data_IF_234021390040
#
_entry.id   IF_234021390040
#
_cell.length_a   1.000
_cell.length_b   1.000
_cell.length_c   1.000
_cell.angle_alpha   90.00
_cell.angle_beta   90.00
_cell.angle_gamma   90.00
#
_symmetry.space_group_name_H-M   'P 1'
#
loop_
_entity.id
_entity.type
_entity.pdbx_description
1 polymer ?
#
# COMPACT_ATOMS: atom_id res chain seq x y z
N UNK A 1 17.63 -6.50 21.68
CA UNK A 1 16.95 -6.52 20.37
C UNK A 1 16.89 -5.49 19.30
N UNK A 2 17.67 -4.46 19.49
CA UNK A 2 17.85 -3.30 18.53
C UNK A 2 18.76 -4.33 17.31
N UNK A 3 19.33 -5.20 17.61
CA UNK A 3 20.20 -6.04 16.45
C UNK A 3 19.34 -7.07 15.84
N UNK A 4 18.17 -7.41 16.81
CA UNK A 4 17.19 -8.99 15.98
C UNK A 4 16.17 -7.85 15.15
N UNK A 5 16.19 -6.89 15.29
CA UNK A 5 15.23 -5.85 15.18
C UNK A 5 15.32 -5.98 13.58
N UNK A 6 16.70 -5.79 13.53
CA UNK A 6 16.72 -4.97 12.12
C UNK A 6 18.27 -6.06 11.42
N UNK A 7 17.72 -7.34 11.59
CA UNK A 7 18.80 -8.90 11.34
C UNK A 7 20.26 -8.43 11.54
N UNK A 8 20.86 -7.58 12.38
CA UNK A 8 22.55 -7.15 12.40
C UNK A 8 23.30 -8.83 12.71
N UNK A 9 22.70 -9.65 13.22
CA UNK A 9 23.51 -10.58 14.07
C UNK A 9 24.75 -10.75 13.43
N UNK A 10 24.59 -11.26 12.46
CA UNK A 10 25.27 -11.82 11.44
C UNK A 10 26.27 -11.14 10.33
N UNK A 11 26.29 -9.35 10.55
CA UNK A 11 26.69 -8.55 10.26
C UNK A 11 27.76 -7.58 11.65
N UNK A 12 27.76 -8.07 13.04
CA UNK A 12 28.41 -7.49 14.10
C UNK A 12 29.62 -7.35 13.88
N UNK A 13 30.47 -8.87 13.35
CA UNK A 13 31.50 -9.53 13.07
C UNK A 13 32.19 -8.87 11.78
N UNK A 14 31.37 -8.19 10.77
CA UNK A 14 31.98 -7.77 9.30
C UNK A 14 32.69 -6.55 9.52
N UNK A 15 33.60 -6.13 8.66
CA UNK A 15 33.83 -4.84 8.77
C UNK A 15 33.04 -3.83 7.55
N UNK A 16 32.71 -2.76 7.85
CA UNK A 16 32.14 -1.65 7.69
C UNK A 16 31.94 -1.63 5.70
N UNK A 17 33.29 -1.74 5.34
CA UNK A 17 33.70 -1.86 4.26
C UNK A 17 33.11 -2.78 3.08
N UNK A 18 32.96 -3.67 3.47
CA UNK A 18 32.35 -4.91 3.39
C UNK A 18 31.02 -5.06 3.13
N UNK A 19 29.84 -4.28 3.74
CA UNK A 19 28.50 -4.17 3.81
C UNK A 19 27.77 -3.94 2.44
N UNK A 20 26.88 -4.01 2.01
CA UNK A 20 25.92 -3.76 0.89
C UNK A 20 25.20 -2.34 1.24
N UNK A 21 25.09 -1.85 0.24
CA UNK A 21 24.24 -0.67 0.62
C UNK A 21 22.80 -1.05 1.65
N UNK A 22 22.01 -2.10 1.72
CA UNK A 22 21.42 -2.16 2.42
C UNK A 22 21.47 -2.56 3.77
N UNK A 23 22.72 -3.38 3.94
CA UNK A 23 23.10 -3.69 5.20
C UNK A 23 23.84 -2.72 5.75
N UNK A 24 24.12 -1.35 4.91
CA UNK A 24 25.11 -0.16 5.79
C UNK A 24 23.79 0.82 6.46
N UNK A 25 22.35 0.74 5.65
CA UNK A 25 21.13 1.37 6.15
C UNK A 25 20.75 0.77 7.68
N UNK A 26 20.63 -0.32 7.39
CA UNK A 26 19.92 -1.09 8.52
C UNK A 26 20.95 -0.87 9.84
N UNK A 27 22.48 -0.76 9.39
CA UNK A 27 23.24 -0.02 10.37
C UNK A 27 22.96 1.14 10.77
N UNK A 28 23.00 2.14 10.01
CA UNK A 28 22.78 3.52 10.56
C UNK A 28 21.36 3.85 11.24
N UNK A 29 20.25 2.98 10.62
CA UNK A 29 19.06 3.18 11.41
C UNK A 29 19.22 1.97 13.19
N UNK A 30 20.25 1.27 13.03
CA UNK A 30 20.88 0.53 14.48
C UNK A 30 21.33 2.02 15.16
N UNK A 31 22.17 2.43 14.91
CA UNK A 31 23.12 3.08 15.41
C UNK A 31 22.33 4.73 15.82
N UNK A 32 21.29 4.92 15.17
CA UNK A 32 20.45 6.11 15.46
C UNK A 32 19.11 5.92 17.15
N UNK A 33 19.05 4.16 16.19
CA UNK A 33 18.05 4.03 17.56
C UNK A 33 18.82 3.42 19.03
N UNK A 34 20.23 3.47 19.15
CA UNK A 34 20.85 2.80 20.52
C UNK A 34 21.22 4.09 21.07
N UNK A 35 21.05 5.72 20.28
CA UNK A 35 21.00 6.68 21.53
C UNK A 35 19.66 7.09 22.24
N UNK A 36 18.55 6.07 22.08
CA UNK A 36 17.58 5.84 22.61
C UNK A 36 16.71 7.41 22.08
N UNK A 37 16.19 7.93 21.04
CA UNK A 37 15.64 9.05 20.44
C UNK A 37 14.17 8.69 20.98
N UNK A 38 13.44 10.67 21.19
CA UNK A 38 12.24 10.21 21.72
C UNK A 38 11.56 10.67 20.24
N UNK A 39 12.04 10.87 19.37
CA UNK A 39 11.81 10.45 17.52
C UNK A 39 12.53 10.27 16.44
N UNK A 40 12.61 9.66 15.86
CA UNK A 40 13.60 8.91 14.83
C UNK A 40 12.88 9.41 12.98
N UNK A 41 14.06 10.56 12.78
CA UNK A 41 14.14 11.28 11.48
C UNK A 41 14.91 10.27 10.61
N UNK A 42 13.90 10.25 9.04
CA UNK A 42 14.82 9.24 8.32
C UNK A 42 14.25 9.97 6.63
N UNK A 43 15.19 10.73 6.22
CA UNK A 43 14.96 11.38 5.37
C UNK A 43 15.82 10.50 4.20
N UNK A 44 14.63 10.15 2.84
CA UNK A 44 15.15 9.20 1.73
C UNK A 44 16.16 7.92 2.08
N UNK A 45 15.79 6.93 3.62
CA UNK A 45 16.41 6.55 3.74
C UNK A 45 16.52 4.90 2.67
N UNK A 46 15.92 4.83 1.82
CA UNK A 46 15.34 3.59 0.90
C UNK A 46 16.22 3.91 -0.66
N UNK A 47 16.25 5.52 -0.65
CA UNK A 47 16.47 6.10 -1.94
C UNK A 47 17.82 5.17 -2.99
N UNK A 48 18.76 4.71 -2.26
CA UNK A 48 19.83 4.22 -3.30
C UNK A 48 20.16 2.34 -3.26
N UNK A 49 18.60 1.64 -3.06
CA UNK A 49 18.50 0.61 -2.53
C UNK A 49 17.70 -0.26 -3.76
N UNK A 50 18.37 -1.53 -3.99
CA UNK A 50 18.34 -2.52 -4.91
C UNK A 50 16.14 -2.70 -4.55
N UNK A 51 15.69 -3.40 -4.83
CA UNK A 51 14.20 -4.06 -4.80
C UNK A 51 14.33 -4.69 -3.67
N UNK A 52 15.38 -5.94 -3.57
CA UNK A 52 15.75 -6.73 -2.59
C UNK A 52 15.87 -6.01 -1.22
N UNK A 53 17.03 -5.08 -1.21
CA UNK A 53 17.10 -4.86 -0.14
C UNK A 53 16.17 -3.50 0.69
N UNK A 54 15.64 -2.83 -0.63
CA UNK A 54 14.75 -2.23 0.04
C UNK A 54 13.50 -2.33 0.52
N UNK A 55 13.01 -3.56 -0.04
CA UNK A 55 11.78 -4.18 0.77
C UNK A 55 12.30 -5.05 1.94
N UNK A 56 13.19 -5.66 2.46
CA UNK A 56 13.80 -5.89 3.36
C UNK A 56 14.04 -4.63 4.70
N UNK A 57 14.78 -3.54 4.29
CA UNK A 57 14.36 -2.48 4.95
C UNK A 57 13.45 -1.70 5.34
N UNK A 58 11.97 -2.03 4.51
CA UNK A 58 10.82 -1.83 5.23
C UNK A 58 9.95 -2.46 6.03
N UNK A 59 10.42 -3.80 5.49
CA UNK A 59 9.97 -4.66 6.78
C UNK A 59 10.57 -4.24 8.22
N UNK A 60 12.07 -4.26 8.58
CA UNK A 60 12.04 -4.00 9.47
C UNK A 60 12.08 -2.31 10.21
N UNK A 61 11.95 -1.46 9.30
CA UNK A 61 10.92 -0.62 10.04
C UNK A 61 9.13 -0.70 10.43
N UNK A 62 8.80 -1.22 9.70
CA UNK A 62 7.28 -1.79 10.37
C UNK A 62 7.42 -2.64 11.69
N UNK A 63 8.34 -2.73 11.74
CA UNK A 63 8.96 -4.08 12.86
C UNK A 63 8.88 -3.34 14.12
N UNK A 64 9.47 -2.28 13.67
CA UNK A 64 10.40 -0.81 14.80
C UNK A 64 8.72 -0.30 14.75
N UNK A 65 8.32 0.07 14.37
CA UNK A 65 7.06 0.61 14.06
C UNK A 65 6.73 0.52 15.20
N UNK A 66 5.84 -1.03 15.22
CA UNK A 66 5.01 -2.29 15.88
C UNK A 66 5.48 -2.33 17.31
N UNK A 67 7.03 -2.30 17.46
CA UNK A 67 7.21 -2.99 18.75
C UNK A 67 8.14 -1.56 19.41
N UNK A 68 8.43 -0.86 18.87
CA UNK A 68 8.81 0.41 19.71
C UNK A 68 8.09 1.68 20.08
N UNK A 69 6.97 1.84 19.81
CA UNK A 69 6.08 2.84 19.47
C UNK A 69 6.83 4.19 19.66
N UNK A 70 7.77 3.88 18.66
CA UNK A 70 8.87 5.35 18.55
C UNK A 70 8.15 6.44 17.47
N UNK A 71 7.45 7.40 17.25
CA UNK A 71 7.18 8.59 16.35
C UNK A 71 8.51 8.19 15.61
N UNK A 72 7.93 8.72 14.26
CA UNK A 72 8.65 8.59 12.86
C UNK A 72 8.80 9.71 11.93
N UNK A 73 8.94 10.49 11.87
CA UNK A 73 9.06 10.82 10.44
C UNK A 73 10.19 10.69 9.52
N UNK A 74 9.28 10.05 8.41
CA UNK A 74 9.41 9.81 7.15
C UNK A 74 9.42 10.45 5.98
N UNK A 75 10.55 11.06 5.08
CA UNK A 75 10.66 11.60 4.01
C UNK A 75 10.82 10.52 2.92
N UNK A 76 10.57 10.65 2.01
CA UNK A 76 10.48 10.05 0.35
C UNK A 76 9.23 10.43 -0.16
N UNK A 77 9.76 10.25 -1.37
CA UNK A 77 9.50 10.65 -2.99
C UNK A 77 8.43 9.25 -3.30
N UNK A 78 8.45 8.09 -2.33
CA UNK A 78 8.29 6.53 -3.18
C UNK A 78 6.62 6.58 -2.81
N UNK A 79 6.10 6.90 -3.25
CA UNK A 79 4.33 6.42 -2.08
C UNK A 79 4.19 5.02 -2.22
N UNK A 80 4.89 4.04 -2.48
CA UNK A 80 5.11 2.34 -2.46
C UNK A 80 5.68 2.61 -0.68
N UNK A 81 6.31 3.21 -0.56
CA UNK A 81 6.89 3.09 0.68
C UNK A 81 6.13 3.74 1.42
N UNK A 82 6.01 4.95 1.25
CA UNK A 82 5.16 5.70 2.24
C UNK A 82 3.62 5.31 2.96
N UNK A 83 3.28 4.01 1.91
CA UNK A 83 2.09 3.59 1.69
C UNK A 83 2.24 2.20 2.85
N UNK A 84 3.27 1.99 2.89
CA UNK A 84 3.60 0.48 4.08
C UNK A 84 3.80 1.07 5.43
N UNK A 85 4.40 2.34 5.52
CA UNK A 85 5.04 3.15 6.83
C UNK A 85 4.03 3.92 7.35
N UNK A 86 3.39 4.77 6.69
CA UNK A 86 2.90 5.84 7.24
C UNK A 86 1.35 5.65 7.68
N UNK A 87 1.00 6.58 9.07
CA UNK A 87 -0.37 6.59 9.31
C UNK A 87 -0.89 8.55 8.86
N UNK A 88 0.02 8.93 8.71
CA UNK A 88 -0.17 10.35 8.12
C UNK A 88 0.91 10.62 7.24
N UNK A 89 0.63 11.65 6.15
CA UNK A 89 0.85 12.84 4.97
C UNK A 89 1.07 13.78 5.37
N UNK A 90 2.09 14.18 5.34
CA UNK A 90 2.11 15.70 4.77
C UNK A 90 3.30 15.75 3.11
N UNK A 91 2.39 16.06 2.47
CA UNK A 91 2.29 16.86 0.84
C UNK A 91 3.14 17.78 0.89
N UNK A 92 4.23 18.04 0.68
CA UNK A 92 5.37 19.24 0.40
C UNK A 92 5.42 19.50 -1.57
N UNK A 93 5.49 20.98 -1.35
CA UNK A 93 5.51 21.17 -3.14
C UNK A 93 6.52 22.66 -2.90
N UNK A 94 7.45 22.44 -3.36
CA UNK A 94 8.20 23.88 -3.27
C UNK A 94 8.72 24.71 -1.88
N UNK A 95 9.17 23.35 -1.06
CA UNK A 95 9.19 24.13 0.27
C UNK A 95 8.04 24.13 1.57
N UNK A 96 6.56 24.20 0.42
CA UNK A 96 5.33 24.46 1.58
C UNK A 96 4.41 23.49 1.43
N UNK A 97 3.75 23.41 2.45
CA UNK A 97 2.72 22.51 2.78
C UNK A 97 1.44 22.12 1.74
N UNK A 98 1.08 21.38 1.06
CA UNK A 98 -0.11 21.61 0.12
C UNK A 98 -1.37 20.54 0.96
N UNK A 99 -1.12 19.55 1.68
CA UNK A 99 -1.90 18.48 1.97
C UNK A 99 -1.23 17.80 2.98
N UNK A 100 -2.51 18.08 4.27
CA UNK A 100 -2.32 16.53 4.92
C UNK A 100 -3.31 15.56 5.58
N UNK A 101 -2.87 14.64 6.28
CA UNK A 101 -4.00 14.36 6.66
C UNK A 101 -3.32 12.85 6.87
N UNK A 102 -4.68 12.03 7.05
CA UNK A 102 -4.54 10.57 7.42
C UNK A 102 -4.02 10.00 6.04
N UNK A 103 -3.35 8.90 5.78
CA UNK A 103 -2.72 7.77 4.36
C UNK A 103 -4.18 7.70 3.99
N UNK A 104 -4.93 6.86 4.68
CA UNK A 104 -6.26 6.15 4.26
C UNK A 104 -7.05 7.43 3.61
N UNK A 105 -7.45 8.58 4.12
CA UNK A 105 -8.39 9.24 3.33
C UNK A 105 -7.63 10.47 2.51
N UNK A 106 -6.24 10.78 2.35
CA UNK A 106 -6.10 11.44 1.22
C UNK A 106 -5.39 10.50 -0.18
N UNK A 107 -5.24 9.19 0.21
CA UNK A 107 -5.19 7.78 -1.09
C UNK A 107 -6.78 8.02 -1.42
N UNK A 108 -7.59 8.03 -0.98
CA UNK A 108 -9.06 7.62 -1.57
C UNK A 108 -10.14 8.84 -1.82
N UNK A 109 -9.02 10.27 -1.91
CA UNK A 109 -10.32 11.16 -2.06
C UNK A 109 -9.28 11.45 -3.72
N UNK A 110 -10.62 11.75 -4.47
CA UNK A 110 -10.29 12.55 -5.84
C UNK A 110 -9.57 13.60 -5.83
N UNK A 111 -9.95 14.74 -5.24
CA UNK A 111 -9.40 16.03 -5.31
C UNK A 111 -8.22 16.21 -4.78
N UNK A 112 -7.14 15.17 -4.52
CA UNK A 112 -5.48 15.25 -4.19
C UNK A 112 -4.88 14.89 -5.35
N UNK A 113 -3.52 15.54 -4.75
CA UNK A 113 -2.60 15.39 -5.57
C UNK A 113 -2.11 13.39 -6.30
N UNK A 114 -2.03 13.24 -4.82
CA UNK A 114 -1.68 11.80 -5.53
C UNK A 114 -2.95 11.07 -5.98
N UNK A 115 -3.97 11.40 -6.25
CA UNK A 115 -4.86 10.98 -7.61
C UNK A 115 -4.65 11.13 -8.67
N UNK A 116 -4.47 12.02 -8.79
CA UNK A 116 -3.94 12.65 -10.56
C UNK A 116 -2.64 12.12 -10.54
N UNK A 117 -1.62 11.79 -10.08
CA UNK A 117 -0.25 10.61 -10.39
C UNK A 117 -0.88 9.43 -11.26
N UNK A 118 -0.05 8.95 -11.99
CA UNK A 118 -0.24 7.50 -12.59
C UNK A 118 -0.69 6.58 -11.67
N UNK A 119 0.58 6.80 -10.47
CA UNK A 119 0.81 5.58 -9.17
C UNK A 119 -0.45 5.34 -8.07
N UNK A 120 -1.79 6.62 -8.62
CA UNK A 120 -2.69 6.75 -7.83
C UNK A 120 -3.14 5.41 -7.28
N UNK A 121 -3.94 5.07 -5.91
CA UNK A 121 -3.82 3.85 -5.34
C UNK A 121 -5.22 4.17 -4.23
N UNK A 122 -5.99 3.54 -3.88
CA UNK A 122 -7.02 3.38 -2.98
C UNK A 122 -5.75 2.60 -1.67
N UNK A 123 -6.01 2.34 -0.66
CA UNK A 123 -5.07 1.84 0.72
C UNK A 123 -6.46 1.52 1.27
N UNK A 124 -6.71 0.26 1.66
CA UNK A 124 -7.72 -0.70 2.19
C UNK A 124 -6.77 -1.40 3.61
N UNK A 125 -7.76 -1.30 5.07
CA UNK A 125 -7.47 -2.13 6.01
C UNK A 125 -8.24 -3.26 6.15
N UNK A 126 -8.00 -4.36 5.86
CA UNK A 126 -7.95 -5.78 5.39
C UNK A 126 -7.95 -6.67 7.01
N UNK A 127 -8.14 -7.71 7.26
CA UNK A 127 -7.70 -9.06 8.34
C UNK A 127 -8.08 -10.11 7.49
N UNK A 128 -6.68 -10.75 7.62
CA UNK A 128 -6.72 -12.30 7.09
C UNK A 128 -7.58 -12.87 7.87
N UNK A 129 -8.45 -14.00 6.57
CA UNK A 129 -9.48 -14.87 7.66
C UNK A 129 -8.80 -15.92 7.48
N UNK A 130 -8.00 -16.18 6.45
CA UNK A 130 -7.95 -17.80 6.24
C UNK A 130 -6.36 -18.10 5.13
N UNK A 131 -5.62 -18.83 5.08
CA UNK A 131 -5.23 -19.62 4.28
C UNK A 131 -5.34 -20.33 3.31
N UNK A 132 -5.24 -20.68 1.85
CA UNK A 132 -5.60 -21.68 1.15
C UNK A 132 -4.13 -21.83 0.42
N UNK A 133 -3.78 -23.22 1.08
CA UNK A 133 -2.00 -23.79 0.60
C UNK A 133 -2.39 -24.87 -0.44
N UNK A 134 -3.93 -25.03 -0.89
CA UNK A 134 -3.61 -26.10 -2.05
C UNK A 134 -3.56 -24.43 -3.37
N UNK A 135 -3.81 -23.53 -3.40
CA UNK A 135 -3.64 -22.73 -4.58
C UNK A 135 -2.70 -21.29 -4.18
N UNK A 136 -2.20 -21.65 -3.11
CA UNK A 136 -1.30 -20.83 -2.50
C UNK A 136 -1.81 -19.47 -2.33
N UNK A 137 -3.36 -19.22 -1.75
CA UNK A 137 -3.93 -17.61 -1.55
C UNK A 137 -3.95 -17.49 -0.28
N UNK A 138 -4.52 -15.86 0.10
CA UNK A 138 -4.87 -15.78 1.49
C UNK A 138 -6.23 -15.16 1.45
N UNK A 139 -7.35 -15.38 2.12
CA UNK A 139 -8.49 -14.49 2.39
C UNK A 139 -8.11 -13.51 3.35
N UNK A 140 -8.90 -12.49 2.79
CA UNK A 140 -8.86 -11.34 3.40
C UNK A 140 -10.12 -10.77 3.70
N UNK A 141 -10.54 -10.07 4.51
CA UNK A 141 -11.80 -9.68 4.94
C UNK A 141 -11.79 -7.96 5.00
N UNK A 142 -12.85 -7.42 4.18
CA UNK A 142 -12.93 -5.82 3.80
C UNK A 142 -13.96 -5.62 4.39
N UNK A 143 -14.60 -5.09 5.46
CA UNK A 143 -16.02 -4.12 5.65
C UNK A 143 -16.51 -5.80 4.98
N UNK A 144 -16.57 -7.15 6.00
CA UNK A 144 -17.59 -7.98 4.90
C UNK A 144 -17.35 -8.87 3.94
N UNK A 145 -17.04 -7.88 2.77
CA UNK A 145 -16.00 -8.57 1.94
C UNK A 145 -15.06 -9.62 1.39
N UNK A 146 -14.94 -10.53 1.07
CA UNK A 146 -13.99 -11.49 1.00
C UNK A 146 -12.83 -11.06 -0.06
N UNK A 147 -11.72 -10.93 -0.06
CA UNK A 147 -10.55 -10.43 -0.72
C UNK A 147 -9.52 -11.29 -1.10
N UNK A 148 -9.12 -12.12 -2.41
CA UNK A 148 -8.40 -13.26 -2.28
C UNK A 148 -7.27 -12.59 -2.52
N UNK A 149 -5.74 -12.93 -2.31
CA UNK A 149 -4.39 -12.26 -2.51
C UNK A 149 -3.43 -13.62 -2.49
N UNK A 150 -2.48 -13.33 -3.42
CA UNK A 150 -1.38 -14.32 -3.00
C UNK A 150 -1.11 -14.82 -1.41
N UNK A 151 -0.33 -15.96 -1.71
CA UNK A 151 -0.14 -16.23 -0.27
C UNK A 151 0.83 -14.85 0.75
N UNK A 152 -0.08 -14.85 1.65
CA UNK A 152 0.95 -14.44 2.97
C UNK A 152 1.15 -15.22 3.92
N UNK A 153 2.21 -14.42 4.34
CA UNK A 153 2.97 -14.67 5.75
C UNK A 153 2.62 -14.27 6.96
N UNK A 154 1.19 -13.89 7.08
CA UNK A 154 0.93 -13.26 8.06
C UNK A 154 -0.26 -14.13 8.71
N UNK A 155 -0.07 -14.42 10.41
CA UNK A 155 -1.13 -15.13 10.99
C UNK A 155 -2.80 -14.62 10.65
N UNK A 156 -3.51 -15.54 10.98
CA UNK A 156 -5.08 -15.74 10.80
C UNK A 156 -5.49 -14.50 12.01
N UNK A 157 -5.83 -13.06 11.52
CA UNK A 157 -7.18 -12.33 12.80
C UNK A 157 -6.32 -11.02 12.52
N UNK A 158 -4.85 -11.10 11.98
CA UNK A 158 -3.79 -10.20 11.74
C UNK A 158 -4.36 -8.84 10.47
N UNK A 159 -4.68 -8.08 11.14
CA UNK A 159 -5.15 -6.40 10.45
C UNK A 159 -3.61 -6.16 9.38
N UNK A 160 -4.09 -6.24 8.20
CA UNK A 160 -3.13 -5.77 6.60
C UNK A 160 -3.27 -4.37 6.11
N UNK A 161 -2.60 -3.38 5.75
CA UNK A 161 -2.59 -2.19 4.58
C UNK A 161 -3.08 -3.17 3.71
N UNK A 162 -3.78 -3.11 2.45
CA UNK A 162 -3.48 -3.91 1.40
C UNK A 162 -3.52 -2.30 0.18
N UNK A 163 -2.80 -2.02 -0.85
CA UNK A 163 -2.12 -1.12 -1.75
C UNK A 163 -2.74 -1.65 -2.83
N UNK A 164 -4.26 -0.65 -2.98
CA UNK A 164 -5.06 -1.17 -4.57
C UNK A 164 -4.46 -0.29 -5.55
N UNK A 165 -3.75 -0.47 -6.87
CA UNK A 165 -3.61 0.65 -7.65
C UNK A 165 -4.92 0.76 -8.30
N UNK A 166 -5.27 2.23 -8.26
CA UNK A 166 -6.46 2.47 -9.27
C UNK A 166 -6.52 2.13 -11.19
N UNK A 167 -5.11 2.12 -11.64
CA UNK A 167 -5.57 1.28 -12.89
C UNK A 167 -5.80 -0.38 -12.99
N UNK A 168 -5.49 -0.93 -11.60
CA UNK A 168 -5.66 -2.34 -11.68
C UNK A 168 -7.15 -2.30 -11.28
N UNK A 169 -8.26 -1.75 -11.05
CA UNK A 169 -9.63 -2.10 -10.82
C UNK A 169 -10.55 -1.62 -11.95
N UNK A 170 -11.15 -2.57 -12.80
CA UNK A 170 -12.26 -2.58 -13.11
C UNK A 170 -13.30 -2.49 -12.95
N UNK A 171 -14.69 -2.26 -14.03
CA UNK A 171 -15.81 -1.73 -13.32
C UNK A 171 -16.88 -2.39 -14.42
N UNK A 172 -17.62 -3.34 -13.73
CA UNK A 172 -19.11 -3.38 -14.45
C UNK A 172 -19.97 -3.44 -14.03
N UNK A 173 -21.30 -3.17 -14.82
CA UNK A 173 -22.73 -3.05 -13.98
C UNK A 173 -23.58 -4.15 -13.33
N UNK A 174 -22.76 -5.04 -14.08
CA UNK A 174 -23.41 -6.82 -13.77
C UNK A 174 -22.42 -7.86 -12.88
N UNK A 175 -22.60 -8.57 -11.96
CA UNK A 175 -22.10 -9.76 -11.67
C UNK A 175 -20.95 -10.56 -13.12
N UNK A 176 -19.88 -10.14 -13.18
CA UNK A 176 -19.56 -11.09 -14.19
C UNK A 176 -19.56 -12.49 -14.02
N UNK A 177 -19.77 -13.21 -14.89
CA UNK A 177 -19.56 -14.85 -14.66
C UNK A 177 -18.32 -15.33 -15.89
N UNK A 178 -17.67 -16.31 -15.69
CA UNK A 178 -16.89 -17.18 -16.22
C UNK A 178 -15.44 -16.12 -16.49
N UNK A 179 -15.14 -15.50 -15.59
CA UNK A 179 -14.05 -14.48 -15.31
C UNK A 179 -12.60 -14.99 -14.76
N UNK A 180 -11.58 -15.29 -14.84
CA UNK A 180 -10.43 -15.32 -14.60
C UNK A 180 -10.09 -14.45 -12.95
N UNK A 181 -10.81 -13.53 -12.89
CA UNK A 181 -10.45 -12.38 -11.96
C UNK A 181 -11.57 -13.14 -11.01
N UNK A 182 -11.28 -13.50 -9.65
CA UNK A 182 -11.69 -14.04 -8.57
C UNK A 182 -12.72 -12.59 -7.53
N UNK A 183 -11.57 -11.59 -7.70
CA UNK A 183 -12.07 -10.30 -6.71
C UNK A 183 -13.38 -9.78 -7.66
N UNK A 184 -14.67 -9.76 -6.59
CA UNK A 184 -15.41 -9.17 -7.80
C UNK A 184 -16.39 -8.65 -6.79
N UNK A 185 -16.14 -7.27 -6.44
CA UNK A 185 -17.03 -6.87 -4.92
C UNK A 185 -17.53 -5.96 -5.74
N UNK A 186 -19.18 -5.62 -4.83
CA UNK A 186 -20.08 -4.67 -4.91
C UNK A 186 -19.59 -3.93 -4.56
N UNK A 187 -19.90 -2.71 -5.46
CA UNK A 187 -19.30 -1.19 -4.93
C UNK A 187 -20.72 -0.40 -5.61
N UNK A 188 -20.43 1.31 -4.99
CA UNK A 188 -21.20 1.99 -5.04
C UNK A 188 -20.60 3.60 -5.79
N UNK A 189 -21.04 3.81 -6.93
CA UNK A 189 -20.19 5.15 -7.24
C UNK A 189 -20.32 6.36 -6.26
N UNK A 190 -19.23 7.25 -5.70
CA UNK A 190 -19.11 8.09 -4.98
C UNK A 190 -19.11 9.63 -5.58
N UNK A 191 -17.70 9.34 -6.70
CA UNK A 191 -17.13 10.71 -7.34
C UNK A 191 -16.93 10.30 -8.49
N UNK A 192 -16.77 10.64 -9.58
CA UNK A 192 -16.36 10.47 -11.14
C UNK A 192 -15.33 12.19 -11.16
N UNK A 193 -14.34 12.26 -11.34
CA UNK A 193 -13.23 13.19 -11.84
C UNK A 193 -12.68 12.94 -13.28
N UNK A 194 -12.67 13.86 -13.86
CA UNK A 194 -12.01 14.31 -15.55
C UNK A 194 -10.95 14.13 -15.09
N UNK A 195 -9.57 13.27 -15.00
CA UNK A 195 -8.14 13.09 -14.70
C UNK A 195 -7.55 14.15 -16.08
N UNK A 196 -7.91 13.29 -17.60
CA UNK A 196 -7.62 13.98 -18.65
C UNK A 196 -8.26 14.01 -19.58
N UNK A 197 -8.28 14.86 -20.87
CA UNK A 197 -9.33 13.92 -21.98
C UNK A 197 -9.65 12.27 -22.20
N UNK A 198 -9.05 11.99 -21.84
CA UNK A 198 -8.90 10.59 -22.29
C UNK A 198 -9.40 9.35 -20.83
N UNK A 199 -9.26 9.74 -19.73
CA UNK A 199 -9.06 8.93 -18.58
C UNK A 199 -10.20 9.56 -17.47
N UNK A 200 -10.44 9.01 -16.69
CA UNK A 200 -11.32 9.49 -15.33
C UNK A 200 -10.85 8.38 -14.18
N UNK A 201 -11.19 9.33 -13.67
CA UNK A 201 -11.08 8.66 -11.59
C UNK A 201 -12.18 8.67 -11.37
N UNK A 202 -12.29 7.18 -10.71
CA UNK A 202 -13.82 7.05 -10.34
C UNK A 202 -13.53 6.45 -8.74
N UNK A 203 -14.44 7.10 -7.94
CA UNK A 203 -14.19 6.36 -6.39
C UNK A 203 -15.59 6.07 -6.07
N UNK A 204 -15.13 4.92 -5.67
CA UNK A 204 -16.08 3.88 -5.40
C UNK A 204 -16.07 3.20 -3.92
N UNK A 205 -17.28 3.21 -3.30
CA UNK A 205 -17.61 2.70 -2.16
C UNK A 205 -17.88 1.23 -2.00
N UNK A 206 -16.69 0.87 -0.90
CA UNK A 206 -16.74 -0.79 -0.21
C UNK A 206 -17.02 -0.43 1.10
N UNK A 207 -17.95 -0.93 1.75
CA UNK A 207 -18.43 -0.40 2.82
C UNK A 207 -18.21 0.99 3.21
N UNK A 208 -17.30 1.37 4.62
CA UNK A 208 -16.80 1.85 4.97
C UNK A 208 -15.27 3.12 4.56
N UNK A 209 -15.00 1.84 3.84
CA UNK A 209 -13.86 2.60 2.53
C UNK A 209 -13.86 2.31 1.53
N UNK A 210 -12.84 2.78 1.00
CA UNK A 210 -13.05 3.33 -0.58
C UNK A 210 -11.84 2.81 -1.61
N UNK A 211 -12.33 2.55 -3.01
CA UNK A 211 -11.51 1.82 -4.21
C UNK A 211 -11.83 3.13 -4.91
N UNK A 212 -10.24 3.44 -5.88
CA UNK A 212 -10.26 3.71 -6.68
C UNK A 212 -10.66 3.05 -8.12
N UNK A 213 -10.72 3.38 -9.46
CA UNK A 213 -10.84 2.87 -10.48
C UNK A 213 -10.38 3.88 -11.72
N UNK A 214 -9.68 3.68 -12.25
CA UNK A 214 -9.04 4.51 -13.42
C UNK A 214 -9.77 3.70 -14.78
N UNK A 215 -10.35 4.58 -15.54
CA UNK A 215 -11.41 4.23 -16.77
C UNK A 215 -11.28 4.79 -17.73
N UNK A 216 -11.29 4.89 -18.75
CA UNK A 216 -11.23 5.43 -20.37
C UNK A 216 -13.14 6.80 -20.17
N UNK A 217 -12.36 7.39 -20.38
CA UNK A 217 -14.11 8.61 -20.68
C UNK A 217 -14.64 7.27 -21.64
N UNK A 218 -14.58 7.28 -23.06
CA UNK A 218 -15.58 5.81 -23.21
C UNK A 218 -16.21 4.87 -22.89
N UNK A 219 -15.46 3.90 -21.55
CA UNK A 219 -16.00 3.28 -20.47
C UNK A 219 -16.86 3.93 -19.91
N UNK A 220 -16.94 4.92 -19.45
CA UNK A 220 -17.43 5.82 -18.14
C UNK A 220 -19.02 6.14 -19.39
N UNK A 221 -19.22 6.00 -20.30
CA UNK A 221 -20.43 6.32 -21.11
C UNK A 221 -21.05 5.61 -21.44
N UNK A 222 -20.06 4.17 -22.28
CA UNK A 222 -20.74 3.15 -22.75
C UNK A 222 -21.21 2.46 -21.75
N UNK A 223 -20.95 2.53 -20.66
CA UNK A 223 -21.19 1.95 -18.95
C UNK A 223 -22.48 2.83 -18.65
N UNK A 224 -22.70 3.87 -19.06
CA UNK A 224 -23.58 4.82 -18.95
C UNK A 224 -23.41 5.17 -17.45
N UNK A 225 -22.21 5.06 -16.44
CA UNK A 225 -21.81 5.39 -15.12
C UNK A 225 -21.84 6.75 -14.68
N UNK A 226 -23.16 6.94 -13.53
CA UNK A 226 -23.34 7.86 -12.62
C UNK A 226 -23.08 7.70 -11.17
N UNK A 227 -22.69 8.74 -10.40
CA UNK A 227 -22.90 8.81 -9.34
C UNK A 227 -24.10 7.89 -8.78
N UNK A 228 -23.94 6.96 -7.80
CA UNK A 228 -25.08 6.66 -6.90
C UNK A 228 -25.30 5.14 -7.65
N UNK A 229 -24.71 5.22 -8.82
CA UNK A 229 -24.92 3.42 -9.19
C UNK A 229 -24.31 2.47 -8.28
N UNK A 230 -24.78 1.37 -8.09
CA UNK A 230 -24.40 0.18 -7.48
C UNK A 230 -23.46 -0.79 -9.10
N UNK A 231 -22.96 -1.19 -9.05
CA UNK A 231 -21.58 -2.26 -9.67
C UNK A 231 -21.06 -2.89 -9.18
N UNK A 232 -20.08 -3.15 -9.90
CA UNK A 232 -19.04 -4.07 -9.45
C UNK A 232 -17.06 -3.88 -9.57
N UNK A 233 -16.67 -3.57 -9.07
CA UNK A 233 -15.18 -3.52 -9.27
C UNK A 233 -14.76 -5.19 -8.90
N UNK A 234 -13.60 -5.15 -10.09
CA UNK A 234 -12.99 -6.26 -10.12
C UNK A 234 -11.54 -5.97 -9.99
N UNK A 235 -10.55 -6.58 -9.45
CA UNK A 235 -9.04 -6.54 -8.99
C UNK A 235 -8.76 -7.79 -8.91
N UNK A 236 -7.48 -7.83 -10.17
CA UNK A 236 -6.84 -9.70 -10.09
C UNK A 236 -5.66 -9.38 -8.83
N UNK A 237 -6.07 -10.73 -8.45
CA UNK A 237 -5.16 -11.06 -6.91
C UNK A 237 -3.51 -10.85 -7.07
N UNK A 238 -3.05 -10.93 -8.36
CA UNK A 238 -1.74 -10.76 -8.62
C UNK A 238 -1.42 -9.09 -8.72
N UNK A 239 -2.32 -8.26 -8.72
CA UNK A 239 -1.63 -6.54 -8.67
C UNK A 239 -2.13 -6.63 -7.79
N UNK A 240 -2.23 -7.30 -6.46
CA UNK A 240 -2.68 -6.58 -5.02
C UNK A 240 -1.04 -6.45 -4.96
N UNK A 241 -0.41 -5.42 -4.76
CA UNK A 241 1.00 -4.98 -4.18
C UNK A 241 0.77 -5.51 -2.93
N UNK A 242 1.63 -6.56 -1.93
CA UNK A 242 1.32 -7.07 -0.88
C UNK A 242 2.78 -7.04 -0.58
N UNK A 243 3.35 -7.20 0.62
CA UNK A 243 5.21 -7.51 0.99
C UNK A 243 5.07 -8.29 0.62
N UNK A 244 5.86 -8.82 -0.83
CA UNK A 244 6.63 -9.94 -1.16
C UNK A 244 7.92 -10.55 -0.12
N UNK A 245 7.29 -11.68 0.39
CA UNK A 245 7.92 -12.33 1.17
C UNK A 245 8.84 -13.18 -0.04
N UNK A 246 10.52 -13.10 0.06
CA UNK A 246 11.19 -14.25 -0.69
C UNK A 246 10.77 -15.29 -0.18
N UNK A 247 10.40 -16.22 -1.30
CA UNK A 247 10.77 -17.79 -1.11
C UNK A 247 12.06 -18.00 -0.28
N UNK A 248 11.97 -18.50 0.80
CA UNK A 248 12.57 -19.55 1.19
C UNK A 248 14.05 -20.12 0.49
#
# INVERSE_FOLDING_TARGET
>A
QVVTWLELDDLLSRSTDTLSAGQKQRVAIGRALLSAPRLLLLDEPLANLDHAARQHCLRCLQRLSQELQLPMLYVSHDIEEVSQLADHLLLLEQGRLVEQGSLLTLCSRLDTRLSHEEQAAAILTARVAQHDAEYGLSELTVDGHTLLVNHLPHAVGQSRRIRIPARDVSVCRHRPSDSSILNILPVSVVEIEDTNAARLLVRLSLGSQYLLARITRKSCVELGLCIGDNIYAQIKSAALLMETTDPA
#
